data_IF_122357487442
#
_entry.id   IF_122357487442
#
_cell.length_a   1.000
_cell.length_b   1.000
_cell.length_c   1.000
_cell.angle_alpha   90.00
_cell.angle_beta   90.00
_cell.angle_gamma   90.00
#
_symmetry.space_group_name_H-M   'P 1'
#
loop_
_entity.id
_entity.type
_entity.pdbx_description
1 polymer ?
#
# COMPACT_ATOMS: atom_id res chain seq x y z
N UNK A 1 -3.04 2.26 5.14
CA UNK A 1 -2.80 3.51 5.05
C UNK A 1 -3.58 3.75 4.08
N UNK A 2 -4.28 4.78 3.68
CA UNK A 2 -5.18 5.43 2.49
C UNK A 2 -6.79 4.64 2.35
N UNK A 3 -7.95 4.64 4.02
CA UNK A 3 -8.92 5.14 3.46
C UNK A 3 -9.24 5.87 4.77
N UNK A 4 -9.98 6.74 4.43
CA UNK A 4 -11.21 7.86 5.52
C UNK A 4 -10.10 9.02 5.69
N UNK A 5 -10.05 10.04 4.39
CA UNK A 5 -10.82 11.47 4.59
C UNK A 5 -11.31 11.49 3.85
N UNK A 6 -12.64 11.71 4.09
CA UNK A 6 -13.63 12.12 3.44
C UNK A 6 -14.95 13.21 4.37
N UNK A 7 -14.59 14.30 4.75
CA UNK A 7 -15.70 14.68 5.47
C UNK A 7 -15.98 15.97 4.84
N UNK A 8 -17.15 15.26 4.77
CA UNK A 8 -18.66 16.10 4.01
C UNK A 8 -18.08 17.68 3.74
N UNK A 9 -18.94 18.37 3.19
CA UNK A 9 -19.06 19.87 2.80
C UNK A 9 -21.22 19.60 2.53
N UNK A 10 -21.36 20.63 2.62
CA UNK A 10 -23.07 20.59 2.81
C UNK A 10 -23.17 21.46 1.47
N UNK A 11 -24.17 21.75 0.43
CA UNK A 11 -25.37 22.56 0.27
C UNK A 11 -26.15 21.79 -0.85
N UNK A 12 -27.31 21.55 -1.34
CA UNK A 12 -28.27 21.87 -2.25
C UNK A 12 -28.62 21.03 -3.30
N UNK A 13 -29.37 20.40 -3.65
CA UNK A 13 -30.16 20.44 -4.79
C UNK A 13 -31.43 19.45 -5.15
N UNK A 14 -32.66 19.73 -4.75
CA UNK A 14 -33.47 19.08 -5.35
C UNK A 14 -34.12 17.69 -5.09
N UNK A 15 -35.54 17.72 -5.15
CA UNK A 15 -36.47 16.66 -4.75
C UNK A 15 -36.88 15.81 -5.90
N UNK A 16 -36.66 14.32 -5.34
CA UNK A 16 -37.30 13.48 -6.79
C UNK A 16 -38.52 13.09 -6.41
N UNK A 17 -39.92 13.11 -7.08
CA UNK A 17 -41.59 12.75 -6.54
C UNK A 17 -41.74 11.15 -7.09
N UNK A 18 -42.47 10.80 -6.40
CA UNK A 18 -42.47 9.21 -6.94
C UNK A 18 -43.55 8.79 -8.07
N UNK A 19 -43.29 7.81 -8.73
CA UNK A 19 -43.99 7.35 -9.85
C UNK A 19 -44.31 5.88 -9.34
N UNK A 20 -45.66 5.93 -9.34
CA UNK A 20 -46.78 5.18 -8.91
C UNK A 20 -46.57 3.94 -9.94
N UNK A 21 -46.87 2.51 -9.16
CA UNK A 21 -48.33 1.52 -10.03
C UNK A 21 -47.86 0.88 -10.90
N UNK A 22 -47.53 -0.43 -11.17
CA UNK A 22 -48.26 -1.42 -9.98
C UNK A 22 -48.66 -2.63 -10.95
N UNK A 23 -48.35 -4.03 -10.16
CA UNK A 23 -48.80 -5.31 -9.99
C UNK A 23 -48.10 -6.84 -9.58
N UNK A 24 -49.18 -6.47 -8.40
CA UNK A 24 -49.33 -7.92 -7.50
C UNK A 24 -49.64 -9.00 -8.69
N UNK A 25 -49.35 -10.39 -8.71
CA UNK A 25 -49.58 -11.68 -8.68
C UNK A 25 -49.21 -12.58 -9.40
N UNK A 26 -48.07 -13.69 -8.89
CA UNK A 26 -48.25 -14.96 -8.96
C UNK A 26 -47.22 -15.89 -8.13
N UNK A 27 -47.91 -16.23 -6.80
CA UNK A 27 -47.00 -16.44 -5.91
C UNK A 27 -46.59 -18.35 -6.52
N UNK A 28 -45.46 -18.98 -5.78
CA UNK A 28 -45.23 -20.10 -5.16
C UNK A 28 -46.00 -21.15 -5.24
N UNK A 29 -46.28 -22.10 -6.30
CA UNK A 29 -46.92 -23.66 -6.09
C UNK A 29 -46.04 -24.66 -7.04
N UNK A 30 -44.96 -25.37 -6.40
CA UNK A 30 -44.59 -26.69 -7.10
C UNK A 30 -43.06 -27.05 -6.21
N UNK A 31 -43.54 -27.67 -5.04
CA UNK A 31 -42.36 -28.40 -4.14
C UNK A 31 -42.95 -29.64 -4.54
N UNK A 32 -42.05 -31.09 -4.65
CA UNK A 32 -42.91 -32.05 -4.85
C UNK A 32 -42.77 -32.52 -6.34
N UNK A 33 -41.82 -33.32 -6.55
CA UNK A 33 -41.53 -34.87 -7.60
C UNK A 33 -40.35 -34.89 -8.30
N UNK A 34 -39.31 -35.38 -7.80
CA UNK A 34 -38.56 -36.37 -8.30
C UNK A 34 -37.23 -36.74 -7.11
N UNK A 35 -37.83 -38.04 -6.82
CA UNK A 35 -37.27 -38.65 -5.39
C UNK A 35 -36.40 -40.17 -6.19
N UNK A 36 -35.38 -40.30 -5.76
CA UNK A 36 -35.04 -41.82 -5.90
C UNK A 36 -34.18 -42.14 -7.53
N UNK A 37 -32.87 -43.00 -7.18
CA UNK A 37 -32.49 -43.84 -8.46
C UNK A 37 -30.96 -42.42 -8.44
N UNK A 38 -29.89 -43.11 -7.80
CA UNK A 38 -29.85 -44.26 -6.87
C UNK A 38 -28.96 -44.47 -5.38
N UNK A 39 -29.42 -45.25 -4.53
CA UNK A 39 -28.98 -46.02 -3.48
C UNK A 39 -26.97 -46.26 -3.85
N UNK A 40 -25.99 -46.70 -2.56
CA UNK A 40 -25.79 -46.67 -1.49
C UNK A 40 -24.80 -46.40 -0.94
N UNK A 41 -24.34 -47.04 0.55
CA UNK A 41 -24.61 -46.74 1.89
C UNK A 41 -23.61 -45.79 2.85
N UNK A 42 -24.36 -45.72 3.78
CA UNK A 42 -23.54 -44.86 4.86
C UNK A 42 -22.91 -46.20 5.49
N UNK A 43 -21.58 -46.21 6.19
CA UNK A 43 -20.65 -46.97 6.64
C UNK A 43 -19.86 -46.52 8.39
N UNK A 44 -20.55 -46.82 9.00
CA UNK A 44 -19.74 -46.67 10.50
C UNK A 44 -18.77 -45.71 10.97
N UNK A 45 -19.11 -45.57 12.20
CA UNK A 45 -18.38 -45.01 12.98
C UNK A 45 -17.21 -45.17 14.12
N UNK A 46 -15.97 -45.22 13.63
CA UNK A 46 -15.43 -45.68 14.89
C UNK A 46 -13.67 -45.51 15.16
N UNK A 47 -12.95 -44.81 15.91
CA UNK A 47 -11.46 -44.66 16.04
C UNK A 47 -10.69 -44.69 14.80
N UNK A 48 -9.92 -43.27 15.11
CA UNK A 48 -8.56 -43.37 15.92
C UNK A 48 -8.53 -41.88 16.21
N UNK A 49 -8.62 -41.37 17.16
CA UNK A 49 -8.07 -40.40 18.14
C UNK A 49 -6.24 -40.66 18.27
N UNK A 50 -6.16 -39.49 17.50
CA UNK A 50 -4.36 -39.93 18.03
C UNK A 50 -3.49 -38.18 17.50
N UNK A 51 -3.08 -37.18 18.30
CA UNK A 51 -1.59 -36.16 18.20
C UNK A 51 -2.44 -34.71 17.25
N UNK A 52 -2.36 -33.98 18.30
CA UNK A 52 -1.59 -32.99 18.99
C UNK A 52 -0.52 -32.62 17.73
N UNK A 53 -0.20 -31.38 17.54
CA UNK A 53 -0.84 -30.10 18.14
C UNK A 53 -0.25 -28.41 17.24
N UNK A 54 -0.83 -27.48 17.91
CA UNK A 54 0.12 -26.05 17.07
C UNK A 54 -1.47 -25.64 16.08
N UNK A 55 -1.97 -24.36 16.32
CA UNK A 55 -1.42 -23.24 16.83
C UNK A 55 -2.97 -22.75 17.00
N UNK A 56 -3.46 -22.22 18.21
CA UNK A 56 -4.33 -21.17 18.20
C UNK A 56 -4.38 -19.77 17.50
N UNK A 57 -5.39 -20.00 16.53
CA UNK A 57 -6.08 -18.81 15.55
C UNK A 57 -6.21 -17.92 15.82
N UNK A 58 -5.84 -16.92 16.84
CA UNK A 58 -6.57 -15.59 17.38
C UNK A 58 -7.42 -14.72 16.58
N UNK A 59 -8.81 -14.80 16.31
CA UNK A 59 -9.55 -14.02 16.62
C UNK A 59 -9.26 -12.72 15.60
N UNK A 60 -10.11 -12.95 14.51
CA UNK A 60 -10.41 -11.69 13.50
C UNK A 60 -10.80 -10.19 14.64
N UNK A 61 -10.35 -9.94 15.45
CA UNK A 61 -10.00 -8.66 15.43
C UNK A 61 -9.73 -7.42 14.80
N UNK A 62 -10.31 -6.32 14.34
CA UNK A 62 -10.15 -5.34 13.01
C UNK A 62 -9.03 -4.96 13.53
N UNK A 63 -8.03 -4.80 13.72
CA UNK A 63 -6.80 -4.48 13.84
C UNK A 63 -6.00 -4.29 12.52
N UNK A 64 -5.33 -2.92 12.85
CA UNK A 64 -4.76 -2.24 11.55
C UNK A 64 -3.55 -3.49 11.09
N UNK A 65 -3.96 -3.42 9.78
CA UNK A 65 -2.78 -4.38 9.06
C UNK A 65 -1.95 -2.83 8.47
N UNK A 66 -1.40 -2.58 9.29
CA UNK A 66 0.24 -1.46 9.00
C UNK A 66 1.20 -1.84 9.49
N UNK A 67 2.06 -2.30 9.04
CA UNK A 67 3.29 -2.77 9.35
C UNK A 67 4.07 -1.39 10.19
N UNK A 68 4.74 -1.35 11.32
CA UNK A 68 5.67 -0.13 12.23
C UNK A 68 6.38 0.35 10.84
N UNK A 69 6.32 1.68 10.99
CA UNK A 69 7.46 2.39 10.33
C UNK A 69 9.05 2.43 10.27
N UNK A 70 9.91 1.84 9.28
CA UNK A 70 11.08 1.09 9.41
C UNK A 70 11.80 2.85 9.37
N UNK A 71 12.25 2.91 10.50
CA UNK A 71 13.61 3.89 10.78
C UNK A 71 14.96 3.55 9.99
N UNK A 72 15.42 3.52 9.57
CA UNK A 72 16.93 2.94 8.86
C UNK A 72 18.06 3.90 9.72
N UNK A 73 18.00 5.27 9.55
CA UNK A 73 18.80 5.92 10.78
C UNK A 73 19.70 5.55 11.65
N UNK A 74 18.91 4.32 12.65
CA UNK A 74 19.87 3.93 13.92
C UNK A 74 20.74 2.90 13.25
N UNK A 75 20.20 2.08 12.29
CA UNK A 75 21.02 1.02 12.12
C UNK A 75 22.26 1.71 10.89
N UNK A 76 22.16 2.31 10.01
CA UNK A 76 23.27 3.31 9.35
C UNK A 76 24.19 4.03 10.47
N UNK A 77 23.75 4.33 11.53
CA UNK A 77 24.66 5.42 12.42
C UNK A 77 25.61 4.22 13.15
N UNK A 78 25.23 3.36 13.47
CA UNK A 78 25.57 2.14 14.12
C UNK A 78 26.68 0.81 13.32
N UNK A 79 26.61 1.56 11.68
CA UNK A 79 27.47 0.86 10.49
C UNK A 79 26.65 -0.73 10.37
N UNK A 80 25.18 -0.78 10.55
CA UNK A 80 24.41 -2.28 10.33
C UNK A 80 24.00 -1.95 9.29
N UNK A 81 24.74 -1.70 7.64
CA UNK A 81 23.59 -1.21 6.39
C UNK A 81 23.47 -2.66 5.83
N UNK A 82 24.29 -3.92 6.00
CA UNK A 82 23.19 -5.18 5.15
C UNK A 82 22.00 -5.51 6.04
N UNK A 83 21.79 -5.06 7.42
CA UNK A 83 20.46 -4.78 8.01
C UNK A 83 19.64 -3.81 7.69
N UNK A 84 20.29 -3.15 8.01
CA UNK A 84 19.15 -1.49 7.33
C UNK A 84 18.60 -1.82 5.65
N UNK A 85 19.81 -2.65 4.82
CA UNK A 85 19.03 -3.01 3.13
C UNK A 85 18.36 -4.56 3.13
N UNK A 86 18.49 -4.97 4.26
CA UNK A 86 17.77 -6.00 4.81
C UNK A 86 15.88 -5.70 4.99
N UNK A 87 16.15 -4.96 5.82
CA UNK A 87 15.02 -4.55 6.27
C UNK A 87 14.21 -3.67 5.41
N UNK A 88 14.90 -2.80 4.71
CA UNK A 88 14.16 -1.47 3.90
C UNK A 88 13.64 -2.38 2.72
N UNK A 89 13.75 -3.72 2.17
CA UNK A 89 12.99 -4.69 0.83
C UNK A 89 11.51 -4.31 1.04
N UNK A 90 10.87 -4.08 -0.36
CA UNK A 90 9.92 -3.98 -0.11
C UNK A 90 9.27 -5.36 -0.71
N UNK A 91 7.76 -5.39 -0.45
CA UNK A 91 7.46 -7.19 -0.07
C UNK A 91 6.53 -6.70 -1.59
N UNK A 92 5.72 -7.91 -1.92
CA UNK A 92 4.93 -8.50 -3.06
C UNK A 92 4.24 -7.26 -3.09
N UNK A 93 3.62 -6.14 -4.42
CA UNK A 93 2.84 -5.56 -4.32
C UNK A 93 1.25 -6.14 -4.90
N UNK A 94 1.70 -7.23 -5.63
CA UNK A 94 0.58 -7.82 -6.12
C UNK A 94 0.14 -7.59 -7.66
N UNK A 95 1.78 -7.03 -8.32
CA UNK A 95 1.46 -6.79 -10.16
C UNK A 95 1.70 -7.90 -10.43
N UNK A 96 1.38 -7.66 -12.03
CA UNK A 96 1.83 -8.88 -13.06
C UNK A 96 3.41 -9.01 -13.03
N UNK A 97 4.13 -8.33 -12.61
CA UNK A 97 5.45 -8.37 -12.42
C UNK A 97 6.14 -7.41 -11.28
N UNK A 98 6.88 -8.83 -10.18
CA UNK A 98 7.24 -7.63 -8.99
C UNK A 98 8.80 -7.01 -9.18
N UNK A 99 9.09 -5.99 -8.73
CA UNK A 99 10.51 -5.41 -9.25
C UNK A 99 10.93 -5.29 -7.81
N UNK A 100 12.37 -5.44 -7.85
CA UNK A 100 12.94 -5.36 -6.32
C UNK A 100 12.50 -4.13 -5.89
N UNK A 101 12.68 -3.33 -4.92
CA UNK A 101 12.43 -2.41 -4.25
C UNK A 101 12.81 -2.22 -2.64
N UNK A 102 13.19 -0.94 -2.13
CA UNK A 102 13.78 -0.60 -1.14
C UNK A 102 12.82 0.26 -0.66
N UNK A 103 12.26 0.92 1.02
CA UNK A 103 11.73 1.93 1.46
C UNK A 103 11.78 2.37 2.74
N UNK A 104 11.54 3.26 3.08
CA UNK A 104 12.03 3.44 4.67
C UNK A 104 12.02 5.12 5.08
N UNK A 105 12.15 4.79 6.11
CA UNK A 105 12.25 6.60 6.56
C UNK A 105 13.94 6.76 7.37
N UNK A 106 14.35 7.93 6.35
CA UNK A 106 15.33 8.44 7.18
C UNK A 106 15.21 9.76 7.98
N UNK A 107 15.92 9.90 9.18
CA UNK A 107 15.67 10.92 10.27
C UNK A 107 16.43 11.95 9.67
N UNK A 108 16.34 12.79 9.43
CA UNK A 108 16.72 14.45 9.09
C UNK A 108 17.00 15.36 9.84
N UNK A 109 16.15 15.19 10.99
CA UNK A 109 16.07 16.27 12.13
C UNK A 109 15.77 15.51 13.65
N UNK A 110 16.57 14.93 14.19
CA UNK A 110 16.86 14.09 15.75
C UNK A 110 15.86 14.86 16.64
N UNK A 111 15.69 16.51 16.55
CA UNK A 111 15.21 17.35 17.58
C UNK A 111 13.57 17.34 17.35
N UNK A 112 13.15 17.29 16.21
CA UNK A 112 11.91 17.33 16.02
C UNK A 112 11.02 15.91 15.45
N UNK A 113 11.84 14.85 15.55
CA UNK A 113 11.73 13.44 15.09
C UNK A 113 11.36 13.81 13.80
N UNK A 114 12.03 14.45 12.56
CA UNK A 114 11.28 14.73 11.24
C UNK A 114 11.98 13.80 10.32
N UNK A 115 11.26 13.04 9.54
CA UNK A 115 11.68 11.75 8.69
C UNK A 115 10.64 12.24 7.02
N UNK A 116 12.28 11.92 6.53
CA UNK A 116 12.01 11.30 4.98
C UNK A 116 11.40 10.09 4.84
N UNK A 117 10.80 10.36 3.84
CA UNK A 117 10.44 8.82 3.52
C UNK A 117 11.17 8.55 1.52
N UNK A 118 11.63 7.79 1.31
CA UNK A 118 12.06 7.25 0.08
C UNK A 118 11.73 5.52 -0.82
N UNK A 119 11.62 6.20 -1.33
CA UNK A 119 11.84 4.48 -2.22
C UNK A 119 12.88 4.66 -3.30
N UNK A 120 13.55 3.70 -3.16
CA UNK A 120 14.53 3.02 -3.92
C UNK A 120 13.81 2.01 -4.75
N UNK A 121 14.47 2.30 -6.40
CA UNK A 121 14.16 0.80 -7.57
C UNK A 121 15.88 0.94 -7.90
N UNK A 122 16.39 -0.22 -7.59
CA UNK A 122 17.52 -0.54 -8.34
C UNK A 122 17.32 -0.86 -10.37
N UNK A 123 18.36 0.05 -10.93
CA UNK A 123 18.13 -0.69 -12.13
C UNK A 123 17.77 -1.93 -12.60
N UNK A 124 16.93 -2.48 -13.55
CA UNK A 124 16.44 -3.48 -13.68
C UNK A 124 17.39 -4.49 -14.61
N UNK A 125 18.22 -3.59 -15.47
CA UNK A 125 19.04 -4.74 -16.39
C UNK A 125 20.62 -4.37 -16.06
N UNK A 126 20.87 -2.99 -15.02
CA UNK A 126 22.50 -3.40 -14.67
C UNK A 126 22.29 -2.61 -13.18
N UNK A 127 22.12 -3.39 -12.27
CA UNK A 127 21.42 -2.91 -10.51
C UNK A 127 23.39 -2.29 -10.10
N UNK A 128 24.46 -2.85 -10.63
CA UNK A 128 25.44 -2.70 -10.27
C UNK A 128 26.23 -1.16 -10.55
N UNK A 129 26.18 -1.18 -11.61
CA UNK A 129 26.90 0.07 -12.28
C UNK A 129 26.10 1.37 -13.10
N UNK A 130 24.36 0.94 -13.20
CA UNK A 130 23.86 2.24 -13.53
C UNK A 130 24.25 3.30 -12.60
N UNK A 131 23.71 4.52 -13.43
CA UNK A 131 23.92 5.90 -12.82
C UNK A 131 22.51 5.64 -12.12
N UNK A 132 22.54 6.54 -9.98
CA UNK A 132 21.62 6.61 -9.80
C UNK A 132 20.91 7.72 -10.21
N UNK A 133 19.32 7.88 -10.18
CA UNK A 133 18.96 9.28 -10.37
C UNK A 133 17.75 9.52 -8.89
N UNK A 134 18.06 10.84 -8.36
CA UNK A 134 16.77 11.26 -7.70
C UNK A 134 15.99 11.88 -8.66
N UNK A 135 14.89 11.61 -7.76
CA UNK A 135 13.54 11.84 -8.49
C UNK A 135 12.67 12.91 -7.22
N UNK A 136 12.22 13.88 -7.37
CA UNK A 136 11.76 14.74 -6.52
C UNK A 136 10.49 15.56 -6.88
N UNK A 137 9.28 15.51 -6.63
CA UNK A 137 8.06 16.28 -7.35
C UNK A 137 8.26 17.44 -7.25
N UNK A 138 7.90 18.11 -7.91
CA UNK A 138 7.14 19.60 -7.68
C UNK A 138 6.23 20.26 -6.46
N UNK A 139 5.43 21.00 -6.99
CA UNK A 139 4.49 21.90 -5.93
C UNK A 139 4.46 23.48 -5.62
N UNK A 140 5.17 23.53 -3.63
CA UNK A 140 5.72 22.98 -2.74
C UNK A 140 4.62 21.51 -2.53
N UNK A 141 5.36 20.44 -2.38
CA UNK A 141 4.56 19.68 -1.45
C UNK A 141 4.27 18.20 -2.01
N UNK A 142 3.92 18.09 -3.02
CA UNK A 142 3.46 16.96 -3.86
C UNK A 142 4.29 15.64 -3.32
N UNK A 143 3.78 14.61 -3.24
CA UNK A 143 4.29 13.49 -2.96
C UNK A 143 5.25 13.08 -4.45
N UNK A 144 6.70 12.53 -4.15
CA UNK A 144 7.18 11.74 -5.28
C UNK A 144 6.45 10.50 -5.85
N UNK A 145 5.72 9.62 -4.55
CA UNK A 145 5.06 8.73 -4.90
C UNK A 145 3.55 9.01 -6.46
N UNK A 146 3.68 10.04 -7.04
CA UNK A 146 2.84 10.53 -8.16
C UNK A 146 4.03 10.08 -9.29
N UNK A 147 5.05 10.66 -9.01
CA UNK A 147 6.36 10.20 -10.10
C UNK A 147 6.11 8.34 -10.29
N UNK A 148 5.82 7.97 -8.80
CA UNK A 148 6.20 6.46 -9.15
C UNK A 148 5.15 6.06 -9.36
N UNK A 149 3.94 6.28 -9.06
CA UNK A 149 2.85 5.62 -10.13
C UNK A 149 2.53 5.93 -10.88
N UNK A 150 2.41 7.52 -11.48
CA UNK A 150 1.75 8.03 -12.27
C UNK A 150 2.33 8.17 -13.66
N UNK A 151 3.93 8.71 -13.35
CA UNK A 151 4.74 8.78 -14.58
C UNK A 151 5.60 7.77 -14.74
N UNK A 152 6.85 7.58 -13.93
CA UNK A 152 8.24 7.02 -14.91
C UNK A 152 8.60 6.14 -13.88
N UNK A 153 8.28 5.46 -12.58
CA UNK A 153 8.24 4.24 -12.05
C UNK A 153 8.09 3.08 -12.53
N UNK A 154 8.31 2.24 -12.05
CA UNK A 154 8.30 0.28 -12.34
C UNK A 154 6.70 0.13 -12.84
N UNK A 155 5.69 1.21 -11.80
CA UNK A 155 4.21 0.70 -11.75
C UNK A 155 2.88 1.84 -11.93
N UNK A 156 1.66 0.78 -12.18
CA UNK A 156 0.88 2.25 -12.66
C UNK A 156 -0.22 1.45 -11.47
N UNK A 157 -0.93 2.59 -10.92
CA UNK A 157 -1.62 2.49 -10.01
C UNK A 157 -3.22 2.60 -10.38
N UNK A 158 -4.01 1.55 -10.57
CA UNK A 158 -5.48 2.15 -10.71
C UNK A 158 -6.43 3.18 -10.41
N UNK A 159 -6.83 3.95 -11.07
CA UNK A 159 -7.23 5.30 -10.74
C UNK A 159 -8.44 5.17 -9.11
N UNK A 160 -8.89 3.83 -9.22
CA UNK A 160 -9.46 3.24 -7.74
C UNK A 160 -8.54 3.03 -6.49
N UNK A 161 -7.42 2.31 -7.02
CA UNK A 161 -6.56 2.54 -6.18
C UNK A 161 -6.14 0.40 -5.41
N UNK A 162 -7.33 -0.35 -6.51
CA UNK A 162 -7.15 -1.72 -6.25
C UNK A 162 -6.69 -2.49 -6.94
N UNK A 163 -5.90 -2.43 -7.73
CA UNK A 163 -4.87 -3.20 -8.57
C UNK A 163 -3.73 -2.30 -9.08
N UNK A 164 -2.60 -3.35 -8.87
CA UNK A 164 -1.03 -2.40 -9.51
C UNK A 164 -0.57 -3.14 -10.66
N UNK A 165 -0.02 -2.54 -11.17
CA UNK A 165 0.59 -3.42 -12.93
C UNK A 165 1.56 -2.58 -13.14
N UNK A 166 2.28 -3.67 -13.77
CA UNK A 166 3.86 -2.94 -14.45
C UNK A 166 3.53 -2.36 -15.52
N UNK A 167 4.71 -1.19 -15.59
CA UNK A 167 4.81 -0.31 -16.43
C UNK A 167 6.24 -0.67 -17.44
N UNK A 168 5.96 -0.86 -18.85
CA UNK A 168 6.63 -1.54 -19.44
C UNK A 168 7.70 -0.23 -19.87
N UNK A 169 7.38 0.83 -20.02
CA UNK A 169 8.23 2.10 -20.43
C UNK A 169 8.60 2.68 -19.00
N UNK A 170 9.42 2.29 -18.03
CA UNK A 170 10.00 3.06 -17.13
C UNK A 170 11.23 3.11 -17.14
N UNK A 171 11.79 3.85 -16.29
CA UNK A 171 12.85 4.79 -15.84
C UNK A 171 13.99 3.61 -14.79
N UNK A 172 13.21 2.95 -14.21
CA UNK A 172 13.95 1.58 -13.72
C UNK A 172 14.53 0.99 -15.21
N UNK A 173 14.10 0.85 -15.86
CA UNK A 173 14.53 -0.53 -16.87
C UNK A 173 16.09 0.03 -17.42
N UNK A 174 16.40 1.25 -17.20
CA UNK A 174 18.13 1.76 -17.33
C UNK A 174 18.91 2.25 -16.14
N UNK A 175 18.15 2.58 -15.26
CA UNK A 175 18.96 3.42 -13.94
C UNK A 175 18.06 3.20 -12.66
N UNK A 176 18.97 3.47 -11.87
CA UNK A 176 18.51 3.68 -10.31
C UNK A 176 17.78 4.22 -10.05
N UNK A 177 16.52 4.02 -9.45
CA UNK A 177 15.93 5.27 -9.96
C UNK A 177 15.40 5.85 -7.88
N UNK A 178 15.91 6.73 -7.46
CA UNK A 178 15.52 7.28 -5.80
C UNK A 178 14.43 8.31 -5.80
N UNK A 179 13.18 7.29 -4.87
CA UNK A 179 12.27 8.79 -5.17
C UNK A 179 12.23 9.36 -3.87
N UNK A 180 12.04 10.61 -3.67
CA UNK A 180 11.96 11.09 -1.80
C UNK A 180 10.82 12.07 -1.58
N UNK A 181 9.77 11.80 -1.07
CA UNK A 181 9.07 12.78 -0.54
C UNK A 181 9.84 13.99 0.23
N UNK A 182 9.91 15.42 0.20
CA UNK A 182 10.21 16.00 0.21
C UNK A 182 9.16 17.46 -0.11
N UNK A 183 9.12 18.61 0.73
CA UNK A 183 10.35 19.02 1.92
C UNK A 183 9.57 17.82 2.94
N UNK A 184 9.91 17.91 4.62
CA UNK A 184 9.05 16.91 5.49
C UNK A 184 7.55 17.38 5.39
N UNK A 185 6.73 16.31 5.59
CA UNK A 185 5.24 16.48 5.93
C UNK A 185 4.81 17.01 4.64
N UNK A 186 5.34 16.12 3.32
CA UNK A 186 5.16 15.99 2.35
C UNK A 186 4.81 14.29 2.23
N UNK A 187 3.69 13.94 1.32
CA UNK A 187 3.27 12.41 1.35
C UNK A 187 3.54 11.36 2.70
N UNK A 188 4.66 10.81 2.58
CA UNK A 188 4.71 9.90 3.58
C UNK A 188 5.77 10.51 4.85
N UNK A 189 6.99 11.19 4.09
CA UNK A 189 7.31 12.18 5.53
C UNK A 189 6.61 13.21 6.29
N UNK A 190 7.28 12.70 7.39
CA UNK A 190 6.91 13.73 8.80
C UNK A 190 7.25 14.47 9.62
N UNK A 191 7.13 15.05 10.84
CA UNK A 191 7.52 15.55 11.84
C UNK A 191 6.77 15.48 12.74
N UNK A 192 7.20 15.47 13.88
CA UNK A 192 5.95 15.25 15.44
C UNK A 192 5.97 16.69 15.81
N UNK A 193 6.92 17.96 15.81
CA UNK A 193 6.52 19.27 15.83
C UNK A 193 6.39 19.78 14.33
N UNK A 194 5.29 21.09 14.67
CA UNK A 194 5.43 21.85 13.73
C UNK A 194 6.55 23.26 13.45
N UNK A 195 7.68 23.28 14.31
CA UNK A 195 9.07 24.06 13.78
C UNK A 195 9.85 22.98 13.11
N UNK A 196 9.39 22.12 12.58
CA UNK A 196 10.17 20.96 11.39
C UNK A 196 9.42 20.78 10.51
N UNK A 197 8.23 21.63 10.12
CA UNK A 197 7.89 21.60 8.71
C UNK A 197 8.56 23.28 8.17
N UNK A 198 8.76 22.75 6.87
CA UNK A 198 9.65 23.91 5.98
C UNK A 198 8.49 25.39 5.79
N UNK A 199 8.92 26.26 6.10
CA UNK A 199 8.61 27.47 5.27
C UNK A 199 8.62 28.47 4.46
N UNK A 200 9.99 28.06 3.96
CA UNK A 200 9.87 28.68 2.92
C UNK A 200 11.34 28.23 2.33
N UNK A 201 11.74 29.04 1.05
CA UNK A 201 12.88 28.02 0.53
C UNK A 201 14.12 27.81 0.49
N UNK A 202 14.54 28.63 2.05
CA UNK A 202 16.01 28.37 2.34
C UNK A 202 15.63 26.72 3.22
N UNK A 203 14.37 26.80 4.00
CA UNK A 203 13.92 25.81 4.47
C UNK A 203 14.03 24.15 3.63
N UNK A 204 13.36 24.43 2.43
CA UNK A 204 13.44 23.63 1.67
C UNK A 204 15.09 23.29 1.18
N UNK A 205 15.88 24.35 0.79
CA UNK A 205 17.37 23.74 0.65
C UNK A 205 17.98 23.40 1.42
N UNK A 206 18.15 23.64 2.74
CA UNK A 206 18.85 23.24 3.76
C UNK A 206 18.77 21.43 4.07
N UNK A 207 18.33 20.74 3.10
CA UNK A 207 18.16 19.51 3.63
C UNK A 207 19.32 18.79 2.80
#
# INVERSE_FOLDING_TARGET
VIRSVCKRTPRALRACTPITSTNMKLAAVAVLLVCAWHLAPLGDAKQIAARQDAEEGTDASGDDVTGEALFLTPLIKEGKLDEAKSKSKVGVLGADIEVPGFSGYITVNPQYNSNLFFWFVPSLSDPENAPVILWMQGGPGTTSMLGFFAENGPYILSADGAEIRYREINWASRYSMLYVDQPVGTGFSFTENEAGYARNQTDVEAF
#
